data_IF_158910159841
#
_entry.id   IF_158910159841
#
_cell.length_a   1.000
_cell.length_b   1.000
_cell.length_c   1.000
_cell.angle_alpha   90.00
_cell.angle_beta   90.00
_cell.angle_gamma   90.00
#
_symmetry.space_group_name_H-M   'P 1'
#
loop_
_entity.id
_entity.type
_entity.pdbx_description
1 polymer ?
#
# COMPACT_ATOMS: atom_id res chain seq x y z
N UNK A 1 -25.76 0.87 6.44
CA UNK A 1 -24.01 1.17 6.62
C UNK A 1 -23.32 1.25 5.41
N UNK A 2 -22.64 2.34 5.81
CA UNK A 2 -21.63 3.12 4.40
C UNK A 2 -20.30 2.29 4.47
N UNK A 3 -19.72 1.90 3.15
CA UNK A 3 -18.19 1.57 3.16
C UNK A 3 -17.27 2.50 3.62
N UNK A 4 -16.41 2.19 3.88
CA UNK A 4 -15.39 2.66 4.32
C UNK A 4 -13.69 2.83 3.15
N UNK A 5 -13.30 3.59 2.54
CA UNK A 5 -12.12 3.52 1.78
C UNK A 5 -11.22 4.34 2.36
N UNK A 6 -10.07 4.26 2.04
CA UNK A 6 -8.64 4.04 2.29
C UNK A 6 -7.66 3.99 0.83
N UNK A 7 -7.35 5.29 0.44
CA UNK A 7 -6.16 5.71 -0.63
C UNK A 7 -5.15 5.68 0.44
N UNK A 8 -3.32 4.90 -0.26
CA UNK A 8 -2.37 5.30 0.11
C UNK A 8 -1.69 5.41 -0.91
N UNK A 9 -0.54 6.27 -0.97
CA UNK A 9 -0.01 6.82 -2.28
C UNK A 9 0.83 7.21 -2.24
N UNK A 10 2.60 7.58 -2.24
CA UNK A 10 3.37 8.39 -1.83
C UNK A 10 3.22 9.86 -2.78
N UNK A 11 2.73 9.73 -4.00
CA UNK A 11 2.18 10.80 -5.16
C UNK A 11 0.96 11.39 -4.76
N UNK A 12 1.01 12.39 -4.44
CA UNK A 12 -0.54 13.53 -3.91
C UNK A 12 -0.92 13.95 -5.04
N UNK A 13 -0.29 14.55 -5.58
CA UNK A 13 -0.83 15.65 -7.07
C UNK A 13 -2.21 15.40 -7.83
N UNK A 14 -2.10 14.01 -8.31
CA UNK A 14 -3.49 13.53 -8.79
C UNK A 14 -4.68 12.48 -8.16
N UNK A 15 -3.44 11.53 -7.36
CA UNK A 15 -3.87 10.54 -6.32
C UNK A 15 -4.69 11.05 -5.45
N UNK A 16 -4.73 11.96 -4.87
CA UNK A 16 -5.33 12.22 -3.83
C UNK A 16 -6.69 13.29 -4.39
N UNK A 17 -6.77 13.46 -5.19
CA UNK A 17 -7.98 14.21 -6.30
C UNK A 17 -9.01 13.28 -6.43
N UNK A 18 -8.64 12.43 -6.57
CA UNK A 18 -9.23 10.48 -6.94
C UNK A 18 -9.80 10.35 -6.25
N UNK A 19 -8.69 9.77 -5.04
CA UNK A 19 -9.07 8.70 -3.93
C UNK A 19 -9.94 9.42 -2.73
N UNK A 20 -9.73 10.92 -2.65
CA UNK A 20 -10.32 12.05 -1.62
C UNK A 20 -11.93 11.95 -1.79
N UNK A 21 -12.87 11.62 -3.09
CA UNK A 21 -13.97 12.03 -3.56
C UNK A 21 -14.18 10.65 -3.33
N UNK A 22 -13.94 9.40 -2.63
CA UNK A 22 -14.38 8.03 -2.00
C UNK A 22 -14.28 7.61 -0.55
N UNK A 23 -13.00 8.65 -0.22
CA UNK A 23 -12.66 7.91 0.94
C UNK A 23 -11.85 8.97 1.99
N UNK A 24 -10.66 8.77 2.72
CA UNK A 24 -9.27 9.20 3.39
C UNK A 24 -8.57 8.93 2.55
N UNK A 25 -7.37 9.79 2.00
CA UNK A 25 -6.18 9.72 1.27
C UNK A 25 -5.10 9.92 2.13
N UNK A 26 -4.03 8.61 2.12
CA UNK A 26 -2.68 9.59 3.24
C UNK A 26 -1.14 9.12 2.02
N UNK A 27 -0.83 10.32 2.24
CA UNK A 27 0.51 10.96 1.31
C UNK A 27 1.87 10.17 1.57
N UNK A 28 1.51 8.61 1.78
CA UNK A 28 3.06 7.80 2.40
C UNK A 28 2.69 6.35 1.53
N UNK A 29 3.96 5.46 0.72
CA UNK A 29 3.94 4.25 0.71
C UNK A 29 3.42 3.34 1.51
N UNK A 30 3.13 2.37 1.58
CA UNK A 30 2.79 1.03 2.48
C UNK A 30 4.13 0.03 1.86
N UNK A 31 4.90 -0.56 3.15
CA UNK A 31 5.61 -1.51 2.44
C UNK A 31 6.16 -2.54 4.12
N UNK A 32 7.06 -3.61 3.64
CA UNK A 32 7.39 -4.65 4.60
C UNK A 32 8.09 -3.99 5.87
N UNK A 33 8.38 -2.51 6.29
CA UNK A 33 8.97 -1.73 7.40
C UNK A 33 8.94 -0.25 7.01
N UNK A 34 8.36 0.53 8.45
CA UNK A 34 8.78 1.80 8.29
C UNK A 34 10.24 2.38 7.94
N UNK A 35 10.29 2.99 7.25
CA UNK A 35 11.59 3.51 6.77
C UNK A 35 11.54 4.68 5.73
N UNK A 36 12.31 5.71 5.52
CA UNK A 36 12.57 6.67 4.12
C UNK A 36 13.32 6.16 3.64
N UNK A 37 13.12 5.61 1.71
CA UNK A 37 14.01 4.92 1.51
C UNK A 37 13.77 6.02 -0.24
N UNK A 38 14.78 5.57 -1.09
CA UNK A 38 14.66 6.13 -2.97
C UNK A 38 13.30 4.84 -3.77
N UNK A 39 12.50 5.50 -4.02
CA UNK A 39 11.54 4.48 -5.00
C UNK A 39 11.46 5.52 -6.19
N UNK A 40 11.35 4.59 -7.04
CA UNK A 40 10.68 5.17 -8.70
C UNK A 40 9.19 5.21 -8.36
N UNK A 41 8.66 6.81 -8.50
CA UNK A 41 7.04 7.37 -8.47
C UNK A 41 7.04 7.41 -9.98
N UNK A 42 5.76 7.66 -10.68
CA UNK A 42 5.30 8.19 -11.75
C UNK A 42 5.10 9.83 -11.58
N UNK A 43 5.50 10.20 -11.84
CA UNK A 43 5.12 11.78 -12.20
C UNK A 43 5.51 12.91 -13.23
N UNK A 44 4.38 13.56 -13.26
CA UNK A 44 4.11 13.96 -14.77
C UNK A 44 4.34 13.38 -15.53
N UNK A 45 3.89 12.39 -16.05
CA UNK A 45 4.65 10.88 -16.91
C UNK A 45 5.46 10.51 -17.06
N UNK A 46 6.57 10.89 -16.12
CA UNK A 46 8.07 9.99 -16.10
C UNK A 46 8.11 9.50 -14.74
N UNK A 47 8.48 8.45 -15.03
CA UNK A 47 9.43 7.69 -13.59
C UNK A 47 10.60 8.35 -13.29
N UNK A 48 10.53 9.32 -11.95
CA UNK A 48 11.34 9.89 -11.30
C UNK A 48 11.70 8.94 -9.68
N UNK A 49 12.75 9.07 -9.55
CA UNK A 49 13.51 8.30 -8.18
C UNK A 49 12.99 9.56 -7.07
N UNK A 50 12.08 9.34 -6.06
CA UNK A 50 12.23 10.52 -4.91
C UNK A 50 12.25 9.49 -3.36
N UNK A 51 12.73 10.37 -2.52
CA UNK A 51 12.46 9.84 -1.19
C UNK A 51 11.42 10.02 -0.94
N UNK A 52 10.50 8.62 -0.32
CA UNK A 52 9.83 8.38 -0.14
C UNK A 52 9.63 7.45 1.74
N UNK A 53 8.24 8.29 2.18
CA UNK A 53 8.49 7.44 3.20
C UNK A 53 7.09 6.02 3.07
N UNK A 54 8.02 4.86 4.02
CA UNK A 54 7.01 3.99 4.18
C UNK A 54 6.53 3.75 5.51
N UNK A 55 5.15 3.02 5.28
CA UNK A 55 4.65 2.57 6.98
C UNK A 55 4.86 0.99 6.25
N UNK A 56 5.16 0.73 7.87
CA UNK A 56 4.74 -0.72 7.75
C UNK A 56 3.62 -1.18 7.38
N UNK A 57 3.24 -1.96 6.81
CA UNK A 57 2.06 -2.41 6.56
C UNK A 57 0.73 -3.03 7.52
N UNK A 58 1.53 -3.93 8.25
CA UNK A 58 0.35 -4.03 9.76
C UNK A 58 0.14 -2.71 10.64
N UNK A 59 1.20 -2.30 10.44
CA UNK A 59 1.03 -1.16 11.89
C UNK A 59 -0.04 0.12 10.95
N UNK A 60 0.10 0.16 9.64
CA UNK A 60 -0.95 1.06 9.20
C UNK A 60 -2.33 0.69 9.37
N UNK A 61 -3.12 -0.91 9.00
CA UNK A 61 -4.20 -1.15 8.87
C UNK A 61 -4.00 -1.02 10.69
N UNK A 62 -3.73 -1.44 11.53
CA UNK A 62 -3.52 -0.99 13.15
C UNK A 62 -4.43 0.55 13.28
N UNK A 63 -3.18 1.48 12.70
CA UNK A 63 -3.76 2.57 12.99
C UNK A 63 -5.26 3.03 12.16
N UNK A 64 -5.76 2.55 11.25
CA UNK A 64 -6.92 2.58 10.68
C UNK A 64 -8.52 2.17 12.10
N UNK A 65 -7.93 1.26 12.80
CA UNK A 65 -8.45 0.56 13.62
C UNK A 65 -9.71 -0.44 13.47
N UNK A 66 -9.38 -1.31 12.14
CA UNK A 66 -10.38 -2.46 12.14
C UNK A 66 -9.33 -3.88 11.90
N UNK A 67 -9.82 -4.75 12.31
CA UNK A 67 -9.39 -6.41 12.31
C UNK A 67 -10.10 -6.55 11.23
N UNK A 68 -10.86 -6.59 9.99
CA UNK A 68 -11.23 -6.99 8.97
C UNK A 68 -11.56 -6.17 8.13
N UNK A 69 -10.68 -6.53 6.48
CA UNK A 69 -10.66 -5.46 5.72
C UNK A 69 -11.40 -6.73 4.39
N UNK A 70 -12.32 -6.00 3.78
CA UNK A 70 -13.12 -6.66 2.75
C UNK A 70 -12.11 -6.66 2.25
N UNK A 71 -11.34 -5.93 1.14
CA UNK A 71 -10.67 -5.80 -0.38
C UNK A 71 -9.35 -4.84 -0.04
N UNK A 72 -8.19 -5.38 -0.64
CA UNK A 72 -7.30 -4.81 -0.48
C UNK A 72 -6.53 -4.63 -1.98
N UNK A 73 -6.75 -3.75 -2.40
CA UNK A 73 -5.83 -3.85 -3.76
C UNK A 73 -4.75 -3.07 -3.40
N UNK A 74 -3.31 -3.59 -4.13
CA UNK A 74 -2.07 -2.93 -4.17
C UNK A 74 -1.18 -3.05 -5.67
N UNK A 75 -0.97 -1.94 -6.02
CA UNK A 75 -0.01 -1.89 -6.99
C UNK A 75 1.30 -1.71 -6.54
N UNK A 76 2.27 -2.68 -7.26
CA UNK A 76 3.83 -3.29 -6.78
C UNK A 76 4.48 -2.79 -8.26
N UNK A 77 5.77 -2.09 -7.61
CA UNK A 77 6.91 -1.57 -8.57
C UNK A 77 8.24 -2.52 -8.00
N UNK A 78 7.87 -3.04 -7.18
CA UNK A 78 9.13 -4.09 -6.23
C UNK A 78 9.66 -3.59 -5.37
N UNK A 79 9.52 -2.52 -4.29
CA UNK A 79 9.89 -2.32 -3.38
C UNK A 79 8.75 -3.03 -2.48
N UNK A 80 7.35 -3.34 -2.64
CA UNK A 80 6.42 -3.98 -2.33
C UNK A 80 6.25 -5.22 -2.26
N UNK A 81 7.19 -5.80 -2.94
CA UNK A 81 7.23 -7.66 -2.50
C UNK A 81 8.06 -8.22 -1.27
N UNK A 82 8.15 -7.62 -0.71
CA UNK A 82 8.46 -7.76 1.13
C UNK A 82 6.97 -7.84 1.69
N UNK A 83 6.02 -7.62 1.32
CA UNK A 83 4.52 -7.97 1.11
C UNK A 83 4.06 -9.40 1.21
N UNK A 84 4.64 -10.19 0.50
CA UNK A 84 4.05 -11.42 0.06
C UNK A 84 4.01 -12.53 1.33
N UNK A 85 5.12 -12.40 2.27
CA UNK A 85 5.21 -13.09 3.57
C UNK A 85 4.11 -12.71 4.70
N UNK A 86 3.25 -11.57 4.21
CA UNK A 86 2.11 -10.77 5.17
C UNK A 86 1.06 -11.74 5.01
N UNK A 87 0.90 -12.22 3.88
CA UNK A 87 -0.69 -12.82 3.08
C UNK A 87 -0.60 -14.31 3.21
N UNK A 88 0.81 -14.78 3.68
CA UNK A 88 1.02 -16.11 4.15
C UNK A 88 -0.05 -17.05 5.50
N UNK A 89 -0.18 -18.30 5.09
CA UNK A 89 -0.78 -18.66 6.69
C UNK A 89 0.07 -19.05 7.95
N UNK A 90 -0.27 -18.26 8.85
CA UNK A 90 0.72 -18.04 10.09
C UNK A 90 1.53 -16.45 9.67
N UNK A 91 1.29 -15.70 8.93
CA UNK A 91 2.12 -14.73 8.44
C UNK A 91 1.69 -13.46 8.95
N UNK A 92 2.10 -12.25 8.76
CA UNK A 92 1.95 -11.39 9.67
C UNK A 92 1.05 -10.42 10.18
N UNK A 93 -0.11 -10.87 9.05
CA UNK A 93 -1.69 -10.33 9.22
C UNK A 93 -2.32 -11.57 10.07
N UNK A 94 -1.79 -12.60 10.10
CA UNK A 94 -2.65 -13.51 11.01
C UNK A 94 -1.93 -13.56 12.65
N UNK A 95 -0.55 -13.24 12.26
CA UNK A 95 -0.13 -12.99 13.54
C UNK A 95 -0.53 -11.78 14.50
N UNK A 96 -0.97 -10.68 14.04
CA UNK A 96 -2.00 -9.40 14.40
C UNK A 96 -3.30 -9.77 14.55
N UNK A 97 -3.72 -10.84 14.15
CA UNK A 97 -5.37 -10.61 14.27
C UNK A 97 -5.91 -9.94 13.68
N UNK A 98 -5.20 -9.74 12.02
CA UNK A 98 -6.02 -8.82 10.75
C UNK A 98 -6.28 -9.89 9.71
N UNK A 99 -7.98 -10.08 9.62
CA UNK A 99 -8.63 -10.76 8.75
C UNK A 99 -8.67 -9.96 7.11
N UNK A 100 -8.05 -10.11 6.01
CA UNK A 100 -8.12 -9.86 4.73
C UNK A 100 -9.38 -11.04 4.05
N UNK A 101 -10.80 -10.33 3.60
CA UNK A 101 -11.33 -10.96 2.89
C UNK A 101 -10.74 -11.39 1.60
N UNK A 102 -10.66 -10.28 0.41
CA UNK A 102 -9.85 -10.42 -0.80
C UNK A 102 -8.55 -9.38 -1.01
N UNK A 103 -7.82 -9.64 -1.56
CA UNK A 103 -7.10 -8.79 -2.09
C UNK A 103 -6.51 -9.24 -3.46
N UNK A 104 -6.33 -8.25 -4.60
CA UNK A 104 -5.60 -8.06 -5.41
C UNK A 104 -4.29 -7.16 -5.78
N UNK A 105 -2.98 -8.11 -6.42
CA UNK A 105 -2.03 -7.66 -6.51
C UNK A 105 -1.88 -7.23 -8.22
N UNK A 106 -1.49 -6.42 -8.41
CA UNK A 106 -0.68 -5.93 -9.58
C UNK A 106 0.77 -6.06 -9.85
N UNK A 107 1.79 -7.11 -10.14
CA UNK A 107 2.79 -6.87 -10.40
C UNK A 107 4.01 -6.33 -11.35
N UNK A 108 4.59 -5.43 -11.06
CA UNK A 108 5.22 -4.81 -12.38
C UNK A 108 7.00 -5.58 -12.24
N UNK A 109 6.89 -6.56 -13.52
CA UNK A 109 8.03 -7.07 -12.69
C UNK A 109 9.24 -5.89 -14.05
N UNK A 110 9.91 -5.45 -13.88
CA UNK A 110 10.92 -4.52 -14.41
C UNK A 110 12.34 -5.99 -14.75
N UNK A 111 11.65 -6.71 -16.33
CA UNK A 111 12.68 -7.71 -16.48
C UNK A 111 13.86 -7.08 -17.20
N UNK A 112 15.36 -7.15 -17.20
CA UNK A 112 16.65 -6.26 -17.59
C UNK A 112 16.48 -7.80 -18.89
N UNK A 113 16.65 -6.86 -19.67
CA UNK A 113 16.97 -7.51 -21.11
C UNK A 113 18.21 -6.76 -21.73
#
# INVERSE_FOLDING_TARGET
KSSKFYGVDPVHEVNEELYAKFGKFFPFAVGGKSKVSRASVLANGSYVDRDVIHIEFVYFLLLLGHKIYDDIWIDIEGAEYELFPYFYRGGELDRSGITVCQFNIEVGLKILA
#
